data_IF_473741361251
#
_entry.id   IF_473741361251
#
_cell.length_a   1.000
_cell.length_b   1.000
_cell.length_c   1.000
_cell.angle_alpha   90.00
_cell.angle_beta   90.00
_cell.angle_gamma   90.00
#
_symmetry.space_group_name_H-M   'P 1'
#
loop_
_entity.id
_entity.type
_entity.pdbx_description
1 polymer ?
#
# COMPACT_ATOMS: atom_id res chain seq x y z
N UNK A 1 10.84 2.61 -19.90
CA UNK A 1 9.96 3.24 -20.19
C UNK A 1 10.13 5.01 -19.47
N UNK A 2 9.81 5.77 -19.67
CA UNK A 2 9.38 6.81 -18.69
C UNK A 2 8.38 6.62 -17.20
N UNK A 3 8.18 6.58 -16.32
CA UNK A 3 7.48 6.67 -15.63
C UNK A 3 6.59 7.78 -16.19
N UNK A 4 5.44 7.70 -16.68
CA UNK A 4 3.94 8.29 -17.04
C UNK A 4 4.01 9.39 -15.36
N UNK A 5 4.00 10.56 -15.12
CA UNK A 5 4.01 11.59 -14.54
C UNK A 5 2.37 11.07 -13.94
N UNK A 6 2.32 10.98 -12.31
CA UNK A 6 1.27 10.74 -11.35
C UNK A 6 -0.05 12.10 -11.55
N UNK A 7 -0.91 11.42 -11.92
CA UNK A 7 -1.96 12.12 -11.96
C UNK A 7 -2.12 13.10 -10.52
N UNK A 8 -2.83 14.28 -10.81
CA UNK A 8 -3.00 15.19 -9.47
C UNK A 8 -3.94 15.33 -8.65
N UNK A 9 -4.46 14.87 -7.42
CA UNK A 9 -6.51 15.17 -6.95
C UNK A 9 -5.53 16.15 -5.78
N UNK A 10 -6.88 16.96 -5.65
CA UNK A 10 -7.24 17.29 -4.10
C UNK A 10 -8.06 17.15 -4.04
N UNK A 11 -8.22 16.55 -2.72
CA UNK A 11 -9.43 16.23 -2.00
C UNK A 11 -9.77 17.44 -0.75
N UNK A 12 -11.22 18.14 -1.01
CA UNK A 12 -11.25 19.20 -0.08
C UNK A 12 -13.04 19.31 -0.13
N UNK A 13 -13.05 18.98 1.24
CA UNK A 13 -14.54 18.79 1.29
C UNK A 13 -15.08 20.40 1.23
N UNK A 14 -16.18 20.93 0.24
CA UNK A 14 -16.74 22.18 -0.12
C UNK A 14 -18.33 22.21 -0.11
N UNK A 15 -18.51 20.96 0.46
CA UNK A 15 -20.28 20.88 0.67
C UNK A 15 -20.89 20.09 -0.69
N UNK A 16 -19.99 19.89 -1.45
CA UNK A 16 -20.59 19.44 -2.57
C UNK A 16 -20.79 17.39 -2.56
N UNK A 17 -21.23 16.40 -3.76
CA UNK A 17 -21.32 15.75 -3.73
C UNK A 17 -19.56 15.02 -3.62
N UNK A 18 -18.83 15.46 -4.57
CA UNK A 18 -17.64 15.03 -4.78
C UNK A 18 -16.61 16.11 -4.20
N UNK A 19 -16.33 16.25 -3.26
CA UNK A 19 -14.88 16.28 -2.61
C UNK A 19 -13.48 16.32 -3.68
N UNK A 20 -13.66 15.94 -4.42
CA UNK A 20 -12.17 15.85 -5.56
C UNK A 20 -11.89 16.42 -6.54
N UNK A 21 -10.89 17.30 -6.81
CA UNK A 21 -10.38 18.32 -7.36
C UNK A 21 -9.56 18.06 -8.32
N UNK A 22 -9.13 18.19 -9.86
CA UNK A 22 -7.93 18.24 -10.60
C UNK A 22 -7.32 19.55 -11.14
N UNK A 23 -6.47 20.03 -10.87
CA UNK A 23 -6.11 21.36 -11.59
C UNK A 23 -6.49 21.46 -13.04
N UNK A 24 -6.84 22.91 -13.21
CA UNK A 24 -7.12 23.16 -14.67
C UNK A 24 -5.65 23.04 -15.79
N UNK A 25 -5.91 22.81 -16.97
CA UNK A 25 -4.91 22.28 -18.24
C UNK A 25 -3.68 23.58 -17.74
N UNK A 26 -2.99 22.91 -18.04
CA UNK A 26 -1.53 24.02 -17.23
C UNK A 26 -1.07 24.42 -15.83
N UNK A 27 -2.26 24.23 -15.28
CA UNK A 27 -2.18 24.51 -13.52
C UNK A 27 -1.10 24.11 -13.34
N UNK A 28 -0.07 24.50 -12.22
CA UNK A 28 1.02 23.88 -11.27
C UNK A 28 0.61 23.09 -10.59
N UNK A 29 0.69 21.85 -10.21
CA UNK A 29 0.13 20.85 -9.32
C UNK A 29 0.73 21.19 -7.82
N UNK A 30 2.12 22.33 -7.74
CA UNK A 30 2.42 22.42 -6.62
C UNK A 30 1.24 23.56 -5.92
N UNK A 31 0.55 24.41 -6.92
CA UNK A 31 0.10 25.73 -6.25
C UNK A 31 -1.52 24.67 -6.30
N UNK A 32 -2.16 25.01 -4.54
CA UNK A 32 -3.56 24.79 -4.27
C UNK A 32 -4.72 25.13 -5.63
N UNK A 33 -4.23 26.48 -5.91
CA UNK A 33 -5.11 27.83 -6.42
C UNK A 33 -5.88 26.59 -7.63
N UNK A 34 -5.12 26.45 -8.41
CA UNK A 34 -5.28 25.64 -9.50
C UNK A 34 -5.47 24.49 -9.42
N UNK A 35 -6.24 24.19 -7.88
CA UNK A 35 -7.40 22.78 -8.25
C UNK A 35 -9.29 22.76 -7.88
N UNK A 36 -9.20 23.23 -9.37
CA UNK A 36 -10.89 23.62 -9.78
C UNK A 36 -11.81 23.44 -10.18
N UNK A 37 -11.19 22.11 -11.28
CA UNK A 37 -11.98 20.97 -11.94
C UNK A 37 -12.42 19.71 -11.12
N UNK A 38 -13.53 20.12 -11.20
CA UNK A 38 -14.41 18.82 -10.12
C UNK A 38 -14.36 17.64 -10.87
N UNK A 39 -14.15 16.56 -10.02
CA UNK A 39 -14.30 14.97 -10.89
C UNK A 39 -15.11 14.80 -9.32
N UNK A 40 -16.03 13.60 -10.86
CA UNK A 40 -17.31 13.08 -10.18
C UNK A 40 -16.46 11.73 -9.00
N UNK A 41 -17.16 11.18 -8.17
CA UNK A 41 -16.85 9.96 -7.89
C UNK A 41 -16.90 8.96 -8.73
N UNK A 42 -17.99 9.25 -9.24
CA UNK A 42 -17.81 7.94 -10.56
C UNK A 42 -16.83 7.48 -11.99
N UNK A 43 -16.24 8.70 -11.76
CA UNK A 43 -15.59 8.99 -12.77
C UNK A 43 -14.55 7.30 -13.22
N UNK A 44 -14.55 6.93 -14.33
CA UNK A 44 -14.35 5.61 -14.41
C UNK A 44 -12.89 5.64 -14.03
N UNK A 45 -11.71 6.55 -14.82
CA UNK A 45 -10.71 6.33 -14.05
C UNK A 45 -10.20 6.19 -12.50
N UNK A 46 -11.12 6.51 -11.59
CA UNK A 46 -10.69 6.58 -10.24
C UNK A 46 -11.17 5.11 -9.67
N UNK A 47 -12.20 4.15 -10.18
CA UNK A 47 -12.17 2.75 -9.66
C UNK A 47 -12.93 2.70 -8.91
N UNK A 48 -13.35 4.11 -7.87
CA UNK A 48 -13.65 3.90 -7.07
C UNK A 48 -14.71 2.74 -5.94
N UNK A 49 -14.45 1.93 -5.07
CA UNK A 49 -15.66 0.83 -4.63
C UNK A 49 -16.99 1.80 -3.75
N UNK A 50 -17.98 1.34 -3.59
CA UNK A 50 -18.82 2.28 -2.66
C UNK A 50 -18.84 2.72 -1.31
N UNK A 51 -18.01 1.92 -0.61
CA UNK A 51 -17.38 1.66 0.60
C UNK A 51 -16.42 2.47 0.83
N UNK A 52 -15.96 3.68 -0.27
CA UNK A 52 -15.08 4.66 -0.29
C UNK A 52 -15.68 6.06 -0.57
N UNK A 53 -16.56 5.63 -2.04
CA UNK A 53 -17.26 6.57 -2.34
C UNK A 53 -18.30 7.42 -1.58
N UNK A 54 -19.26 6.23 -0.67
CA UNK A 54 -20.14 6.95 -0.01
C UNK A 54 -19.74 7.52 1.47
N UNK A 55 -18.71 7.08 1.87
CA UNK A 55 -17.72 7.77 3.18
C UNK A 55 -17.12 9.28 2.68
N UNK A 56 -17.08 9.06 1.27
CA UNK A 56 -16.34 10.71 1.11
C UNK A 56 -17.35 10.96 0.78
N UNK A 57 -18.41 11.16 -0.14
CA UNK A 57 -19.91 12.15 -0.29
C UNK A 57 -20.39 11.95 0.84
N UNK A 58 -20.88 11.67 1.59
CA UNK A 58 -20.93 11.89 2.67
C UNK A 58 -20.59 12.65 4.08
N UNK A 59 -18.70 12.49 3.91
CA UNK A 59 -18.08 13.60 4.80
C UNK A 59 -17.95 14.91 3.74
N UNK A 60 -18.27 14.61 2.62
CA UNK A 60 -17.96 16.55 2.01
C UNK A 60 -19.58 16.75 2.23
N UNK A 61 -20.66 15.92 2.50
CA UNK A 61 -21.66 17.13 2.04
C UNK A 61 -22.34 17.18 3.65
N UNK A 62 -21.52 16.62 4.94
CA UNK A 62 -21.58 16.99 6.21
C UNK A 62 -20.92 18.04 6.25
N UNK A 63 -20.24 19.05 5.40
CA UNK A 63 -19.78 20.07 6.10
C UNK A 63 -20.79 21.42 6.03
N UNK A 64 -20.83 22.11 6.87
CA UNK A 64 -21.90 22.90 7.13
C UNK A 64 -21.42 24.31 5.98
N UNK A 65 -23.03 24.69 5.20
CA UNK A 65 -22.15 25.97 4.34
C UNK A 65 -21.66 27.09 5.07
N UNK A 66 -22.02 27.16 5.59
CA UNK A 66 -21.31 28.38 7.04
C UNK A 66 -20.17 28.18 7.43
N UNK A 67 -19.08 26.64 7.38
CA UNK A 67 -18.47 26.26 8.39
C UNK A 67 -19.25 25.79 9.88
N UNK A 68 -18.06 25.34 10.01
CA UNK A 68 -18.47 24.59 12.03
C UNK A 68 -18.28 26.02 12.78
N UNK A 69 -19.56 25.94 13.40
CA UNK A 69 -19.71 26.91 14.74
C UNK A 69 -19.15 26.29 15.99
N UNK A 70 -18.43 25.28 15.84
CA UNK A 70 -17.43 24.66 17.13
C UNK A 70 -16.11 24.11 16.93
N UNK A 71 -15.14 24.78 17.34
CA UNK A 71 -13.85 23.74 17.16
C UNK A 71 -13.93 22.16 17.62
N UNK A 72 -14.59 21.47 18.24
CA UNK A 72 -14.66 19.79 18.86
C UNK A 72 -15.36 19.55 17.54
N UNK A 73 -16.62 20.43 16.33
CA UNK A 73 -17.03 19.39 15.35
C UNK A 73 -16.37 19.80 14.19
N UNK A 74 -15.50 20.61 14.57
CA UNK A 74 -14.40 21.11 13.38
C UNK A 74 -13.20 19.66 13.20
N UNK A 75 -12.52 19.66 14.44
CA UNK A 75 -11.89 18.60 14.30
C UNK A 75 -12.27 17.34 14.27
N UNK A 76 -13.50 17.04 14.50
CA UNK A 76 -14.23 15.71 14.26
C UNK A 76 -14.19 15.39 12.79
N UNK A 77 -14.92 16.32 11.89
CA UNK A 77 -14.63 16.31 10.84
C UNK A 77 -13.60 16.63 9.62
N UNK A 78 -12.23 17.19 10.49
CA UNK A 78 -11.28 17.14 9.59
C UNK A 78 -10.28 15.51 10.14
N UNK A 79 -10.44 14.87 11.19
CA UNK A 79 -10.32 13.81 11.07
C UNK A 79 -10.84 12.72 10.52
N UNK A 80 -12.27 12.61 10.37
CA UNK A 80 -12.97 11.95 9.23
C UNK A 80 -12.18 11.91 8.02
N UNK A 81 -12.37 13.67 7.18
CA UNK A 81 -11.49 14.03 5.99
C UNK A 81 -10.04 13.31 5.85
N UNK A 82 -9.63 13.58 6.90
CA UNK A 82 -8.12 13.03 6.69
C UNK A 82 -8.29 10.92 6.85
N UNK A 83 -8.91 10.33 7.84
CA UNK A 83 -9.15 9.10 7.50
C UNK A 83 -9.71 8.74 5.81
N UNK A 84 -10.61 8.86 5.50
CA UNK A 84 -10.64 8.92 4.20
C UNK A 84 -10.28 9.15 3.01
N UNK A 85 -9.46 10.34 2.63
CA UNK A 85 -8.31 10.69 2.33
C UNK A 85 -6.72 9.63 2.07
N UNK A 86 -6.64 9.04 3.37
CA UNK A 86 -5.35 8.11 3.55
C UNK A 86 -6.21 6.88 2.75
N UNK A 87 -7.48 6.62 2.76
CA UNK A 87 -8.45 5.66 2.07
C UNK A 87 -8.24 5.73 0.55
N UNK A 88 -9.06 6.70 0.37
CA UNK A 88 -8.54 7.01 -1.23
C UNK A 88 -7.21 6.78 -1.73
N UNK A 89 -5.98 7.75 -1.34
CA UNK A 89 -4.18 7.50 -1.32
C UNK A 89 -4.27 6.04 -1.79
N UNK A 90 -4.22 5.03 -0.75
CA UNK A 90 -4.27 4.31 -0.92
C UNK A 90 -4.62 3.05 -1.88
N UNK A 91 -5.91 3.42 -2.34
CA UNK A 91 -6.78 2.89 -3.48
C UNK A 91 -6.33 3.31 -4.35
N UNK A 92 -5.67 4.61 -5.01
CA UNK A 92 -5.15 5.35 -5.75
C UNK A 92 -3.92 5.38 -6.46
N UNK A 93 -3.03 4.48 -5.42
CA UNK A 93 -1.92 3.78 -5.24
C UNK A 93 -0.92 4.87 -6.40
N UNK A 94 -0.17 4.69 -6.40
CA UNK A 94 1.54 5.55 -7.24
C UNK A 94 1.37 6.59 -8.33
N UNK A 95 0.27 5.74 -9.19
CA UNK A 95 -0.71 6.52 -10.76
C UNK A 95 -0.76 7.94 -9.86
N UNK A 96 -1.45 8.03 -9.18
CA UNK A 96 -2.06 9.04 -8.06
C UNK A 96 -0.81 9.86 -7.16
N UNK A 97 -0.89 11.03 -7.51
CA UNK A 97 -0.71 12.36 -6.30
C UNK A 97 -2.11 12.72 -5.91
N UNK A 98 -1.85 12.66 -4.30
CA UNK A 98 -3.08 12.52 -3.39
C UNK A 98 -2.81 13.83 -2.71
N UNK A 99 -3.79 15.06 -2.30
CA UNK A 99 -3.29 16.33 -1.28
C UNK A 99 -4.66 16.04 -0.95
N UNK A 100 -4.54 16.73 0.64
CA UNK A 100 -5.45 16.76 1.49
C UNK A 100 -5.76 18.01 1.78
N UNK A 101 -6.69 19.17 2.09
CA UNK A 101 -7.20 20.14 2.24
C UNK A 101 -7.80 20.58 3.83
N UNK A 102 -6.41 20.69 4.78
CA UNK A 102 -6.92 20.71 6.38
C UNK A 102 -7.45 22.32 6.54
N UNK A 103 -8.71 21.94 6.44
CA UNK A 103 -9.54 23.24 7.24
C UNK A 103 -9.54 23.61 8.19
N UNK A 104 -9.19 23.02 9.38
CA UNK A 104 -8.93 23.26 10.36
C UNK A 104 -7.32 24.32 10.55
N UNK A 105 -6.93 24.23 9.71
CA UNK A 105 -4.97 24.64 9.75
C UNK A 105 -5.02 25.50 8.00
N UNK A 106 -5.95 25.28 7.28
CA UNK A 106 -5.84 26.19 5.66
C UNK A 106 -4.77 25.29 5.26
N UNK A 107 -4.07 24.48 5.55
CA UNK A 107 -3.36 24.16 4.60
C UNK A 107 -3.44 22.42 3.19
N UNK A 108 -2.34 22.48 2.68
CA UNK A 108 -2.41 21.35 1.73
C UNK A 108 -1.18 20.69 2.23
N UNK A 109 -1.68 19.16 2.08
CA UNK A 109 -0.53 18.42 2.60
C UNK A 109 -0.44 17.19 1.68
N UNK A 110 0.29 16.49 1.23
CA UNK A 110 0.32 15.71 0.37
C UNK A 110 0.34 14.07 1.18
N UNK A 111 -0.85 13.67 0.57
CA UNK A 111 -1.57 12.13 1.29
C UNK A 111 -0.10 11.12 0.57
N UNK A 112 0.83 10.35 1.75
CA UNK A 112 1.24 9.28 0.90
C UNK A 112 0.36 8.05 0.62
N UNK A 113 0.58 7.49 -0.31
CA UNK A 113 -0.41 6.24 -0.56
C UNK A 113 -0.10 5.09 -0.13
N UNK A 114 1.51 5.04 0.44
CA UNK A 114 2.36 3.91 1.21
C UNK A 114 2.08 4.20 2.59
N UNK A 115 2.35 4.90 3.15
CA UNK A 115 2.70 5.33 4.61
C UNK A 115 1.20 5.35 5.20
N UNK A 116 0.57 5.86 4.41
CA UNK A 116 -0.73 7.21 5.27
C UNK A 116 -0.20 8.25 6.07
N UNK A 117 0.85 8.87 5.83
CA UNK A 117 1.20 9.93 6.67
C UNK A 117 1.21 11.41 5.68
N UNK A 118 1.47 12.47 6.44
CA UNK A 118 1.13 13.84 5.22
C UNK A 118 2.48 14.11 5.43
N UNK A 119 2.67 14.94 3.70
CA UNK A 119 4.02 15.56 3.53
C UNK A 119 4.13 17.19 3.01
N UNK A 120 4.66 17.50 3.32
CA UNK A 120 4.78 18.74 2.37
C UNK A 120 5.42 18.97 1.18
N UNK A 121 6.12 17.78 0.99
CA UNK A 121 6.62 18.16 -0.31
C UNK A 121 6.58 16.21 -0.74
N UNK A 122 5.97 16.50 -2.20
CA UNK A 122 5.36 14.94 -3.23
C UNK A 122 6.03 13.79 -2.30
N UNK A 123 7.21 14.16 -3.27
CA UNK A 123 8.49 12.68 -3.12
C UNK A 123 9.27 13.01 -1.82
N UNK A 124 8.55 12.64 -0.42
CA UNK A 124 9.15 12.67 0.66
C UNK A 124 9.80 11.43 0.92
N UNK A 125 9.86 10.45 -0.05
CA UNK A 125 10.57 9.45 0.26
C UNK A 125 10.84 8.47 -1.00
N UNK A 126 11.01 9.37 -2.16
CA UNK A 126 11.95 9.29 -3.28
C UNK A 126 11.13 8.79 -4.74
N UNK A 127 11.92 8.41 -5.16
CA UNK A 127 10.98 7.71 -6.75
C UNK A 127 11.78 6.72 -6.77
N UNK A 128 11.00 4.95 -6.66
CA UNK A 128 9.93 5.08 -6.58
C UNK A 128 9.76 4.74 -4.62
N UNK A 129 8.92 5.46 -3.84
CA UNK A 129 8.96 5.72 -2.87
C UNK A 129 8.64 4.10 -2.09
N UNK A 130 8.36 3.39 -2.60
CA UNK A 130 7.57 2.18 -1.71
C UNK A 130 8.00 0.86 -3.04
N UNK A 131 8.30 -0.23 -2.12
CA UNK A 131 8.43 -1.43 -3.44
C UNK A 131 6.58 -1.35 -3.87
N UNK A 132 7.41 -1.28 -5.22
CA UNK A 132 5.80 -1.68 -6.38
C UNK A 132 6.10 -3.32 -6.66
N UNK A 133 7.25 -3.92 -6.89
CA UNK A 133 7.37 -5.59 -6.81
C UNK A 133 7.84 -5.95 -5.82
N UNK A 134 7.03 -6.73 -4.87
CA UNK A 134 7.42 -7.81 -3.92
C UNK A 134 8.09 -9.30 -4.55
N UNK A 135 8.84 -9.52 -4.14
CA UNK A 135 9.55 -10.62 -4.09
C UNK A 135 9.43 -11.30 -2.37
N UNK A 136 8.57 -12.47 -2.41
CA UNK A 136 8.78 -13.53 -1.30
C UNK A 136 9.52 -14.57 -1.64
N UNK A 137 10.65 -14.99 -0.22
CA UNK A 137 11.29 -15.79 -0.94
C UNK A 137 12.28 -15.99 0.98
N UNK A 138 12.10 -17.41 1.03
CA UNK A 138 12.86 -18.01 1.94
C UNK A 138 14.34 -18.04 2.05
N UNK A 139 14.75 -17.47 2.91
CA UNK A 139 16.29 -17.45 3.06
C UNK A 139 16.71 -17.46 4.54
N UNK A 140 17.30 -18.27 5.16
CA UNK A 140 18.20 -18.08 6.44
C UNK A 140 18.91 -16.95 6.44
N UNK A 141 18.19 -16.37 7.92
CA UNK A 141 19.02 -15.21 8.41
C UNK A 141 18.01 -14.02 7.67
N UNK A 142 17.46 -13.89 6.81
CA UNK A 142 16.78 -12.92 5.75
C UNK A 142 15.26 -12.44 6.28
N UNK A 143 14.98 -11.03 5.89
CA UNK A 143 13.71 -11.30 6.07
C UNK A 143 12.27 -11.37 5.04
N UNK A 144 11.41 -11.67 4.96
CA UNK A 144 10.28 -12.72 4.26
C UNK A 144 10.00 -11.87 2.47
N UNK A 145 10.38 -10.51 3.16
CA UNK A 145 9.77 -9.40 1.51
C UNK A 145 11.52 -8.57 1.51
N UNK A 146 10.93 -9.39 0.10
CA UNK A 146 12.35 -7.77 -0.59
C UNK A 146 11.58 -7.26 -1.83
N UNK A 147 12.74 -6.26 -2.40
CA UNK A 147 11.96 -5.13 -3.59
C UNK A 147 13.54 -5.06 -4.06
N UNK A 148 13.23 -4.62 -5.03
CA UNK A 148 14.46 -3.92 -5.97
C UNK A 148 14.24 -2.30 -5.85
N UNK A 149 15.27 -2.17 -5.20
CA UNK A 149 16.03 -0.66 -4.91
C UNK A 149 15.35 -0.87 -3.80
N UNK A 150 14.69 -1.72 -2.81
CA UNK A 150 14.63 -1.73 -1.35
C UNK A 150 15.20 -2.45 -0.54
N UNK A 151 15.50 -3.52 -1.18
CA UNK A 151 16.43 -4.63 -0.35
C UNK A 151 15.29 -5.71 0.23
N UNK A 152 15.68 -5.87 1.63
CA UNK A 152 15.00 -6.93 2.59
C UNK A 152 14.47 -5.89 3.57
N UNK A 153 13.11 -6.68 3.64
CA UNK A 153 12.23 -5.95 4.87
C UNK A 153 11.05 -6.52 5.92
N UNK A 154 11.40 -6.50 6.76
CA UNK A 154 9.92 -7.28 7.60
C UNK A 154 8.51 -6.73 6.94
N UNK A 155 7.94 -7.27 7.19
CA UNK A 155 6.25 -7.63 6.90
C UNK A 155 5.44 -6.25 7.19
N UNK A 156 5.81 -6.02 8.73
CA UNK A 156 5.06 -4.79 9.07
C UNK A 156 6.54 -3.55 8.75
N UNK A 157 7.70 -3.42 8.26
CA UNK A 157 8.36 -2.32 7.80
C UNK A 157 7.38 -1.16 7.63
N UNK A 158 7.28 -0.19 8.35
CA UNK A 158 6.37 1.58 7.69
C UNK A 158 7.18 1.61 6.95
N UNK A 159 8.36 2.22 6.26
CA UNK A 159 9.20 2.47 5.05
C UNK A 159 8.65 1.42 3.61
N UNK A 160 7.96 0.25 3.83
CA UNK A 160 7.73 -0.89 2.75
C UNK A 160 5.94 -0.42 2.81
N UNK A 161 5.58 -0.15 4.10
CA UNK A 161 4.09 0.88 3.91
C UNK A 161 3.46 -0.48 3.12
N UNK A 162 2.96 -1.74 3.26
CA UNK A 162 2.28 -2.66 3.03
C UNK A 162 0.83 -2.81 3.43
N UNK A 163 0.77 -2.88 4.86
CA UNK A 163 -0.09 -2.39 5.81
C UNK A 163 -1.52 -4.04 5.64
N UNK A 164 -0.23 -4.36 5.39
CA UNK A 164 -0.66 -6.11 5.48
C UNK A 164 -1.04 -6.20 6.72
N UNK A 165 -2.60 -7.57 7.31
CA UNK A 165 -3.40 -7.68 8.37
C UNK A 165 -2.35 -8.04 9.42
N UNK A 166 -2.58 -7.90 10.68
CA UNK A 166 -1.54 -8.72 11.73
C UNK A 166 -1.68 -10.05 11.76
N UNK A 167 -2.32 -10.69 11.13
CA UNK A 167 -2.42 -12.06 11.08
C UNK A 167 -1.54 -12.54 9.62
N UNK A 168 -1.58 -11.63 8.90
CA UNK A 168 -0.66 -12.01 7.86
C UNK A 168 0.96 -12.04 8.01
N UNK A 169 1.16 -10.91 9.11
CA UNK A 169 2.17 -10.30 8.98
C UNK A 169 2.84 -11.47 10.69
N UNK A 170 1.96 -11.48 11.12
CA UNK A 170 2.72 -12.71 12.32
C UNK A 170 3.04 -13.94 11.48
N UNK A 171 2.05 -14.65 10.27
CA UNK A 171 2.35 -15.65 9.37
C UNK A 171 3.58 -15.57 8.73
N UNK A 172 3.89 -14.75 8.27
CA UNK A 172 5.57 -13.85 7.67
C UNK A 172 6.53 -14.56 8.77
N UNK A 173 6.52 -13.56 9.60
CA UNK A 173 7.60 -14.18 10.57
C UNK A 173 7.73 -15.42 11.49
N UNK A 174 6.87 -16.08 11.81
CA UNK A 174 6.57 -17.63 11.84
C UNK A 174 7.31 -18.38 10.57
N UNK A 175 7.09 -18.03 9.62
CA UNK A 175 7.21 -18.80 8.40
C UNK A 175 9.27 -18.43 8.39
N UNK A 176 9.14 -17.85 8.42
CA UNK A 176 11.45 -17.47 8.70
C UNK A 176 11.43 -18.44 9.64
N UNK A 177 10.98 -17.73 10.87
CA UNK A 177 11.52 -18.13 11.72
C UNK A 177 11.61 -20.05 11.74
N UNK A 178 10.70 -20.38 11.28
CA UNK A 178 10.60 -22.24 10.60
C UNK A 178 11.18 -22.33 9.55
N UNK A 179 11.36 -21.69 9.05
CA UNK A 179 12.80 -22.00 7.66
C UNK A 179 14.64 -21.85 8.36
N UNK A 180 14.75 -20.48 9.36
CA UNK A 180 15.80 -20.79 10.17
C UNK A 180 15.85 -21.92 10.89
N UNK A 181 14.97 -22.02 11.97
CA UNK A 181 14.88 -23.30 12.46
C UNK A 181 15.67 -25.00 11.85
N UNK A 182 14.60 -25.07 10.67
CA UNK A 182 14.33 -26.61 10.09
C UNK A 182 16.24 -26.42 9.35
N UNK A 183 16.57 -25.06 9.21
CA UNK A 183 17.98 -24.77 8.54
C UNK A 183 19.21 -25.52 9.48
N UNK A 184 18.67 -24.73 10.58
CA UNK A 184 19.79 -25.15 11.99
C UNK A 184 19.91 -26.48 12.16
N UNK A 185 18.45 -26.88 12.24
CA UNK A 185 18.45 -28.80 12.35
C UNK A 185 19.19 -29.42 11.36
N UNK A 186 19.38 -29.28 10.18
CA UNK A 186 19.32 -30.09 9.23
C UNK A 186 21.11 -29.91 9.03
N UNK A 187 21.55 -28.84 9.31
CA UNK A 187 23.18 -28.92 9.46
C UNK A 187 23.77 -29.34 10.81
N UNK A 188 23.10 -29.06 11.99
CA UNK A 188 23.57 -29.87 13.01
C UNK A 188 23.51 -31.31 12.88
N UNK A 189 22.81 -32.19 11.96
CA UNK A 189 22.16 -33.85 11.94
C UNK A 189 22.96 -34.07 10.93
N UNK A 190 23.06 -33.29 9.81
CA UNK A 190 23.84 -34.00 8.56
C UNK A 190 23.38 -35.06 8.18
N UNK A 191 21.70 -35.54 8.30
CA UNK A 191 21.21 -36.53 8.17
C UNK A 191 20.51 -36.40 6.09
N UNK A 192 21.03 -36.97 5.54
CA UNK A 192 20.29 -36.34 3.90
C UNK A 192 18.89 -37.04 4.11
N UNK A 193 17.40 -36.21 3.23
CA UNK A 193 16.22 -36.68 3.65
C UNK A 193 15.89 -36.13 4.88
N UNK A 194 16.19 -36.48 5.80
CA UNK A 194 15.15 -36.29 7.32
C UNK A 194 14.35 -35.04 7.21
N UNK A 195 15.10 -33.73 6.78
CA UNK A 195 13.85 -32.77 6.80
C UNK A 195 13.31 -32.32 5.63
N UNK A 196 13.20 -33.47 4.43
CA UNK A 196 12.57 -32.80 3.18
C UNK A 196 11.17 -32.68 3.51
N UNK A 197 10.54 -33.33 4.15
CA UNK A 197 9.13 -33.24 4.54
C UNK A 197 8.91 -31.56 5.31
N UNK A 198 9.72 -31.05 5.98
CA UNK A 198 10.06 -29.86 6.54
C UNK A 198 9.96 -28.96 5.22
N UNK A 199 10.95 -28.99 4.48
CA UNK A 199 11.11 -27.94 3.36
C UNK A 199 10.20 -27.95 2.69
N UNK A 200 9.44 -28.86 2.00
CA UNK A 200 7.95 -29.11 1.68
C UNK A 200 7.08 -28.29 1.95
N UNK A 201 7.10 -28.32 3.10
CA UNK A 201 6.10 -27.99 3.97
C UNK A 201 6.38 -26.36 3.53
N UNK A 202 7.69 -26.19 4.17
CA UNK A 202 7.69 -24.68 4.54
C UNK A 202 7.83 -23.91 2.90
N UNK A 203 8.34 -24.64 2.09
CA UNK A 203 7.69 -24.30 0.72
C UNK A 203 6.16 -23.79 0.11
N UNK A 204 5.69 -24.94 0.17
CA UNK A 204 3.82 -24.71 0.32
C UNK A 204 3.67 -23.28 0.81
N UNK A 205 3.79 -23.75 2.29
CA UNK A 205 3.30 -22.51 3.19
C UNK A 205 3.61 -21.37 2.94
N UNK A 206 5.53 -21.03 2.28
CA UNK A 206 5.75 -19.38 1.45
C UNK A 206 4.89 -19.30 0.66
N UNK A 207 4.32 -20.50 -1.04
CA UNK A 207 3.40 -19.98 -1.72
C UNK A 207 1.88 -19.53 -1.06
N UNK A 208 1.85 -20.08 -0.33
CA UNK A 208 0.23 -19.52 0.14
C UNK A 208 0.36 -18.27 1.08
N UNK A 209 1.49 -17.92 1.74
CA UNK A 209 1.77 -17.01 2.14
C UNK A 209 1.90 -15.89 0.82
N UNK A 210 2.72 -15.99 0.11
CA UNK A 210 2.69 -15.16 -1.26
C UNK A 210 1.55 -14.34 -1.74
N UNK A 211 0.15 -15.43 -2.10
CA UNK A 211 -0.15 -15.28 -2.74
C UNK A 211 -1.55 -14.52 -1.79
N UNK A 212 -1.76 -14.54 0.05
CA UNK A 212 -2.09 -14.19 0.54
C UNK A 212 -1.82 -12.50 0.45
N UNK A 213 -0.54 -12.29 0.29
CA UNK A 213 0.11 -10.98 0.43
C UNK A 213 -0.37 -10.16 -0.67
N UNK A 214 -0.42 -10.97 -2.02
CA UNK A 214 -0.78 -10.36 -3.60
C UNK A 214 -2.50 -9.99 -3.28
N UNK A 215 -3.07 -10.77 -2.74
CA UNK A 215 -4.73 -10.42 -2.46
C UNK A 215 -4.53 -9.58 -1.43
N UNK A 216 -3.51 -8.82 -0.70
CA UNK A 216 -4.04 -7.73 0.18
C UNK A 216 -3.32 -6.17 -0.08
N UNK A 217 -2.09 -6.72 -0.99
CA UNK A 217 -1.32 -5.40 -1.67
C UNK A 217 -3.01 -5.00 -2.78
N UNK A 218 -3.26 -5.70 -3.72
CA UNK A 218 -4.24 -5.62 -4.18
C UNK A 218 -3.84 -5.72 -5.62
N UNK A 219 -4.22 -5.04 -6.94
CA UNK A 219 -3.55 -5.44 -8.26
C UNK A 219 -2.61 -4.23 -8.85
N UNK A 220 -2.19 -3.33 -7.88
CA UNK A 220 -1.68 -2.37 -8.04
C UNK A 220 -0.09 -2.61 -7.97
N UNK A 221 0.26 -3.45 -6.91
CA UNK A 221 1.51 -4.22 -6.84
C UNK A 221 1.69 -5.39 -7.14
N UNK A 222 2.95 -6.24 -7.71
CA UNK A 222 2.69 -7.85 -8.49
C UNK A 222 3.76 -7.89 -7.03
N UNK A 223 3.48 -9.48 -6.51
CA UNK A 223 4.51 -10.27 -5.65
C UNK A 223 5.02 -11.75 -6.89
N UNK A 224 5.69 -11.77 -6.34
CA UNK A 224 7.02 -13.11 -6.63
C UNK A 224 7.18 -13.67 -6.05
N UNK A 225 6.78 -15.35 -5.80
CA UNK A 225 6.99 -16.08 -4.74
C UNK A 225 8.44 -16.69 -5.49
N UNK A 226 9.87 -16.76 -4.82
CA UNK A 226 10.92 -17.45 -5.49
C UNK A 226 11.26 -18.70 -4.95
N UNK A 227 10.74 -19.10 -3.87
CA UNK A 227 10.86 -20.65 -2.98
C UNK A 227 11.75 -20.46 -1.69
N UNK A 228 12.38 -21.35 -1.38
CA UNK A 228 12.95 -21.28 -0.34
C UNK A 228 14.69 -21.25 -0.35
N UNK A 229 15.34 -20.28 -0.65
CA UNK A 229 16.99 -20.63 -1.13
C UNK A 229 17.69 -21.45 -0.23
N UNK A 230 18.88 -22.23 -1.08
CA UNK A 230 19.41 -23.65 -0.61
C UNK A 230 18.32 -24.45 0.00
N UNK A 231 17.12 -24.68 0.10
CA UNK A 231 16.04 -25.70 0.22
C UNK A 231 16.47 -27.10 -0.37
N UNK A 232 17.24 -26.95 -1.34
CA UNK A 232 16.98 -28.44 -2.75
C UNK A 232 16.66 -28.78 -3.55
N UNK A 233 15.85 -29.84 -4.08
CA UNK A 233 15.38 -30.15 -5.08
C UNK A 233 14.09 -29.39 -6.06
N UNK A 234 13.13 -29.14 -5.13
CA UNK A 234 12.12 -28.15 -5.46
C UNK A 234 12.77 -27.03 -6.09
N UNK A 235 13.30 -27.37 -7.37
CA UNK A 235 13.66 -26.01 -8.20
C UNK A 235 12.80 -24.83 -8.06
N UNK A 236 13.24 -23.69 -8.06
CA UNK A 236 12.93 -22.12 -8.10
C UNK A 236 11.67 -22.07 -9.36
N UNK A 237 10.06 -22.75 -8.81
CA UNK A 237 9.36 -21.89 -9.69
C UNK A 237 8.62 -20.92 -9.03
N UNK A 238 9.22 -19.87 -10.17
CA UNK A 238 9.09 -18.53 -9.81
C UNK A 238 7.48 -18.23 -9.87
N UNK A 239 6.40 -18.24 -9.24
CA UNK A 239 5.07 -17.42 -9.59
C UNK A 239 4.45 -16.41 -8.95
N UNK A 240 3.89 -15.87 -10.36
CA UNK A 240 3.76 -14.49 -9.64
C UNK A 240 2.36 -13.89 -10.06
N UNK A 241 1.91 -13.26 -8.97
CA UNK A 241 0.45 -12.80 -8.39
C UNK A 241 0.13 -11.62 -8.88
N UNK A 242 -1.02 -10.92 -9.11
CA UNK A 242 -1.13 -9.20 -8.73
C UNK A 242 -2.84 -9.24 -8.49
N UNK A 243 -3.25 -8.90 -7.15
CA UNK A 243 -3.95 -8.80 -6.93
C UNK A 243 -4.68 -10.60 -5.92
N UNK A 244 -5.45 -11.05 -6.93
CA UNK A 244 -6.00 -12.54 -6.80
C UNK A 244 -5.55 -13.65 -7.86
N UNK A 245 -4.86 -12.56 -9.02
CA UNK A 245 -4.71 -13.06 -10.53
C UNK A 245 -3.29 -13.89 -10.32
N UNK A 246 -2.96 -14.92 -10.83
CA UNK A 246 -1.85 -15.36 -10.73
C UNK A 246 -1.38 -14.97 -12.85
N UNK A 247 -0.07 -14.55 -12.70
CA UNK A 247 0.25 -14.09 -14.23
C UNK A 247 0.85 -15.03 -14.82
#
# INVERSE_FOLDING_TARGET
>A
MPLEEPRHVLVHARGEPSPLYEPYEGGAPEDVETFTRGIALEAPGLGLPDDLADPLRSWSLARPPQGFASRPALRKHVGLGLAVTRRLARHLGPSWAVRYRDERHGTSKWVCWGCDRLYWERDSHGTPPHPVDVTVEGEFGCGPLRADGFGDFAPDDPAAALHLSDGLVAALHSWVAGIDTTINLYVQDLEDGTYDADFDRLFREGKDLARQVAHELGPARKVTYKGLANGGLAAMTSVTWQGDREL
#
